data_IF_909602221926
#
_entry.id   IF_909602221926
#
_cell.length_a   1.000
_cell.length_b   1.000
_cell.length_c   1.000
_cell.angle_alpha   90.00
_cell.angle_beta   90.00
_cell.angle_gamma   90.00
#
_symmetry.space_group_name_H-M   'P 1'
#
loop_
_entity.id
_entity.type
_entity.pdbx_description
1 polymer ?
#
# COMPACT_ATOMS: atom_id res chain seq x y z
N UNK A 1 -6.05 -29.17 -25.91
CA UNK A 1 -5.61 -28.77 -25.69
C UNK A 1 -5.08 -28.30 -24.34
N UNK A 2 -3.38 -28.45 -24.09
CA UNK A 2 -2.91 -28.07 -22.72
C UNK A 2 -2.37 -26.56 -22.83
N UNK A 3 -2.87 -26.14 -22.27
CA UNK A 3 -2.62 -24.48 -22.02
C UNK A 3 -1.46 -24.14 -21.38
N UNK A 4 -0.25 -23.87 -22.12
CA UNK A 4 0.54 -23.51 -21.59
C UNK A 4 0.97 -22.64 -20.54
N UNK A 5 0.16 -22.57 -19.78
CA UNK A 5 0.49 -21.66 -18.49
C UNK A 5 1.96 -21.37 -17.63
N UNK A 6 2.29 -19.93 -18.55
CA UNK A 6 4.24 -19.81 -18.26
C UNK A 6 3.51 -19.01 -16.91
N UNK A 7 4.06 -19.71 -15.82
CA UNK A 7 4.46 -18.84 -14.36
C UNK A 7 5.46 -17.68 -14.56
N UNK A 8 5.22 -16.71 -14.67
CA UNK A 8 6.38 -15.41 -14.72
C UNK A 8 6.87 -15.29 -12.67
N UNK A 9 7.86 -15.73 -12.60
CA UNK A 9 8.21 -14.91 -11.26
C UNK A 9 8.15 -14.15 -10.59
N UNK A 10 7.56 -13.60 -9.57
CA UNK A 10 6.60 -12.42 -9.35
C UNK A 10 7.57 -12.40 -8.22
N UNK A 11 8.29 -11.41 -7.58
CA UNK A 11 8.28 -11.04 -6.04
C UNK A 11 6.91 -11.05 -5.00
N UNK A 12 7.91 -10.95 -3.88
CA UNK A 12 6.74 -10.77 -2.77
C UNK A 12 6.13 -9.70 -2.41
N UNK A 13 6.50 -8.67 -2.74
CA UNK A 13 6.28 -7.35 -2.84
C UNK A 13 5.06 -7.34 -4.44
N UNK A 14 5.50 -8.02 -5.68
CA UNK A 14 4.99 -7.75 -6.51
C UNK A 14 3.21 -8.85 -6.31
N UNK A 15 3.65 -10.08 -5.63
CA UNK A 15 2.38 -10.76 -4.78
C UNK A 15 1.11 -10.26 -4.10
N UNK A 16 1.85 -9.06 -3.36
CA UNK A 16 1.25 -8.43 -2.39
C UNK A 16 0.38 -7.16 -2.37
N UNK A 17 1.50 -6.54 -3.80
CA UNK A 17 0.40 -5.43 -4.60
C UNK A 17 -0.89 -6.04 -5.61
N UNK A 18 -0.63 -7.32 -6.31
CA UNK A 18 -1.68 -8.17 -6.64
C UNK A 18 -2.55 -8.38 -6.04
N UNK A 19 -2.57 -8.75 -4.78
CA UNK A 19 -3.59 -8.95 -4.02
C UNK A 19 -4.33 -8.13 -3.30
N UNK A 20 -3.44 -7.22 -2.83
CA UNK A 20 -4.26 -5.63 -2.21
C UNK A 20 -4.72 -4.73 -3.15
N UNK A 21 -4.06 -4.30 -4.24
CA UNK A 21 -4.37 -3.17 -4.95
C UNK A 21 -3.14 -2.58 -4.98
N UNK A 22 -2.96 -1.42 -6.34
CA UNK A 22 -1.95 -0.44 -6.16
C UNK A 22 -1.75 0.32 -5.74
N UNK A 23 -2.57 0.56 -4.62
CA UNK A 23 -2.55 1.68 -3.52
C UNK A 23 -2.36 1.16 -1.89
N UNK A 24 -1.62 -0.06 -2.59
CA UNK A 24 -1.08 -0.91 -0.95
C UNK A 24 0.79 -0.16 -1.01
N UNK A 25 0.98 0.62 0.09
CA UNK A 25 2.28 0.63 0.86
C UNK A 25 2.71 -0.17 1.78
N UNK A 26 3.44 -1.18 1.30
CA UNK A 26 4.18 -2.35 2.20
C UNK A 26 5.28 -2.08 3.33
N UNK A 27 5.02 -1.95 4.37
CA UNK A 27 6.38 -1.66 5.59
C UNK A 27 7.10 -2.55 5.09
N UNK A 28 8.73 -2.72 5.13
CA UNK A 28 9.96 -3.51 4.22
C UNK A 28 10.26 -3.75 5.53
N UNK A 29 10.09 -3.10 6.73
CA UNK A 29 10.26 -4.16 8.28
C UNK A 29 9.71 -4.13 9.30
N UNK A 30 8.09 -4.40 8.63
CA UNK A 30 7.19 -5.21 9.26
C UNK A 30 6.15 -5.57 8.67
N UNK A 31 5.47 -6.49 8.92
CA UNK A 31 4.41 -7.02 9.25
C UNK A 31 2.88 -5.77 8.78
N UNK A 32 3.05 -4.62 8.37
CA UNK A 32 2.23 -4.07 8.13
C UNK A 32 1.43 -3.25 6.78
N UNK A 33 1.12 -2.57 6.76
CA UNK A 33 0.65 -1.78 5.48
C UNK A 33 0.04 -0.71 5.31
N UNK A 34 0.06 0.39 4.29
CA UNK A 34 -1.13 1.26 4.32
C UNK A 34 -1.93 1.02 3.24
N UNK A 35 -3.58 1.00 3.53
CA UNK A 35 -4.34 0.97 2.69
C UNK A 35 -5.34 2.07 2.32
N UNK A 36 -4.96 2.79 1.17
CA UNK A 36 -5.60 3.98 0.87
C UNK A 36 -6.85 3.83 0.45
N UNK A 37 -7.77 4.47 0.58
CA UNK A 37 -9.53 4.32 0.42
C UNK A 37 -9.84 4.32 -0.86
N UNK A 38 -10.94 3.97 -1.63
CA UNK A 38 -11.02 3.80 -2.81
C UNK A 38 -11.63 5.36 -3.10
N UNK A 39 -10.96 6.16 -4.14
CA UNK A 39 -11.10 7.22 -4.57
C UNK A 39 -9.58 7.91 -4.06
N UNK A 40 -9.26 7.52 -3.29
CA UNK A 40 -7.83 8.50 -3.15
C UNK A 40 -6.95 8.27 -4.50
N UNK A 41 -7.37 7.74 -5.25
CA UNK A 41 -6.40 7.90 -6.33
C UNK A 41 -6.88 8.81 -7.28
N UNK A 42 -8.00 9.67 -7.27
CA UNK A 42 -8.00 11.11 -7.27
C UNK A 42 -8.56 11.80 -6.69
N UNK A 43 -7.43 13.39 -6.13
CA UNK A 43 -7.44 13.58 -4.75
C UNK A 43 -6.96 15.34 -5.86
N UNK A 44 -7.80 16.19 -6.01
CA UNK A 44 -7.26 17.63 -5.63
C UNK A 44 -6.07 18.51 -4.48
N UNK A 45 -5.47 19.05 -5.02
CA UNK A 45 -4.51 20.19 -4.03
C UNK A 45 -5.36 20.50 -2.57
N UNK A 46 -4.91 20.05 -1.36
CA UNK A 46 -5.68 20.68 -0.29
C UNK A 46 -7.06 19.73 -0.15
N UNK A 47 -7.30 18.41 -0.87
CA UNK A 47 -8.48 17.35 -0.41
C UNK A 47 -7.73 15.95 0.96
N UNK A 48 -8.61 15.68 1.65
CA UNK A 48 -7.81 15.23 2.76
C UNK A 48 -8.16 13.62 1.99
N UNK A 49 -7.09 12.57 1.88
CA UNK A 49 -6.89 11.50 1.86
C UNK A 49 -6.55 10.73 3.03
N UNK A 50 -7.63 9.58 3.07
CA UNK A 50 -8.07 8.32 4.19
C UNK A 50 -6.71 7.53 4.20
N UNK A 51 -6.35 6.90 4.75
CA UNK A 51 -5.41 6.06 4.52
C UNK A 51 -5.62 5.32 6.03
N UNK A 52 -5.63 3.90 5.89
CA UNK A 52 -5.45 2.99 7.13
C UNK A 52 -4.48 2.42 7.49
N UNK A 53 -3.89 2.45 8.51
CA UNK A 53 -2.77 1.64 8.86
C UNK A 53 -3.55 0.20 9.08
N UNK A 54 -3.11 -1.14 8.35
CA UNK A 54 -3.45 -1.98 8.63
C UNK A 54 -2.51 -3.01 9.07
N UNK A 55 -2.78 -4.34 9.71
CA UNK A 55 -2.21 -5.20 10.04
C UNK A 55 -1.96 -6.22 9.02
N UNK A 56 -0.67 -6.48 8.25
CA UNK A 56 -0.33 -7.93 7.70
C UNK A 56 -1.37 -9.12 8.57
N UNK A 57 -1.68 -10.00 7.72
CA UNK A 57 -2.17 -11.39 7.79
C UNK A 57 -1.25 -12.32 7.76
N UNK A 58 -0.65 -13.30 8.76
CA UNK A 58 0.24 -14.24 8.56
C UNK A 58 -1.44 -15.48 8.48
N UNK A 59 -2.45 -15.71 8.61
CA UNK A 59 -2.99 -16.54 7.99
C UNK A 59 -4.19 -16.30 7.63
N UNK A 60 -4.44 -16.75 6.30
CA UNK A 60 -5.54 -16.77 5.71
C UNK A 60 -6.76 -16.46 5.76
N UNK A 61 -7.42 -17.14 7.19
CA UNK A 61 -8.97 -17.49 7.33
C UNK A 61 -9.23 -16.51 8.21
N UNK A 62 -8.42 -15.33 8.70
CA UNK A 62 -8.91 -14.20 9.71
C UNK A 62 -9.33 -12.51 8.62
N UNK A 63 -9.65 -11.95 8.80
CA UNK A 63 -9.66 -10.57 8.58
C UNK A 63 -8.63 -9.71 8.66
N UNK A 64 -7.73 -8.71 7.58
CA UNK A 64 -6.75 -8.22 7.99
C UNK A 64 -7.41 -6.76 9.33
N UNK A 65 -6.54 -6.97 10.37
CA UNK A 65 -7.15 -5.91 11.40
C UNK A 65 -6.83 -4.41 10.81
N UNK A 66 -7.15 -3.24 11.20
CA UNK A 66 -7.29 -1.71 10.94
C UNK A 66 -6.65 -2.02 12.46
N UNK A 67 -5.32 -1.32 12.20
CA UNK A 67 -4.76 -0.06 13.49
C UNK A 67 -5.19 0.78 13.94
N UNK A 68 -4.90 1.64 13.11
CA UNK A 68 -5.99 3.07 13.06
C UNK A 68 -5.99 3.63 11.53
N UNK A 69 -6.55 4.97 11.68
CA UNK A 69 -6.55 5.95 10.26
C UNK A 69 -5.95 7.25 10.73
N UNK A 70 -5.39 7.24 9.52
CA UNK A 70 -4.92 8.93 9.41
C UNK A 70 -5.46 9.56 8.02
N UNK A 71 -5.36 10.67 8.41
CA UNK A 71 -6.31 11.97 7.67
C UNK A 71 -4.87 12.92 7.21
N UNK A 72 -4.38 12.48 5.98
CA UNK A 72 -3.33 13.12 5.57
C UNK A 72 -3.69 13.65 4.28
N UNK A 73 -2.74 14.97 3.47
CA UNK A 73 -2.41 15.58 2.48
C UNK A 73 -1.85 15.40 1.64
N UNK A 74 -2.08 15.13 0.38
CA UNK A 74 -0.63 15.33 -0.94
C UNK A 74 -0.07 16.19 -0.43
N UNK A 75 -0.33 17.17 -0.28
CA UNK A 75 0.96 18.12 0.07
C UNK A 75 1.75 17.84 1.29
N UNK A 76 1.52 17.42 2.08
CA UNK A 76 2.39 17.13 3.73
C UNK A 76 3.11 16.18 3.24
N UNK A 77 2.95 15.21 2.43
CA UNK A 77 3.19 13.85 2.05
C UNK A 77 4.26 14.02 1.17
N UNK A 78 3.94 14.74 -0.12
CA UNK A 78 5.20 15.60 -1.30
C UNK A 78 6.23 16.56 0.02
N UNK A 79 5.96 17.06 0.86
CA UNK A 79 6.77 17.53 1.54
C UNK A 79 7.45 17.16 2.76
N UNK A 80 7.15 15.63 2.87
CA UNK A 80 8.13 15.39 4.08
C UNK A 80 9.16 14.75 2.71
N UNK A 81 8.85 13.86 1.62
CA UNK A 81 9.19 13.49 0.94
C UNK A 81 10.90 14.05 0.16
N UNK A 82 10.20 16.06 0.28
CA UNK A 82 11.44 16.64 0.18
C UNK A 82 12.88 16.55 1.05
N UNK A 83 12.56 16.27 2.20
CA UNK A 83 13.47 16.15 3.24
C UNK A 83 14.24 14.71 3.69
N UNK A 84 13.58 14.17 2.15
CA UNK A 84 14.99 12.32 2.18
C UNK A 84 15.57 12.38 1.10
N UNK A 85 16.22 13.27 1.01
CA UNK A 85 17.44 13.02 0.15
C UNK A 85 18.45 11.42 0.07
N UNK A 86 18.62 11.04 -0.89
CA UNK A 86 19.84 10.06 -0.86
C UNK A 86 20.63 10.23 -0.06
N UNK A 87 21.30 9.61 0.58
CA UNK A 87 22.91 9.95 1.12
C UNK A 87 23.75 9.87 -0.47
N UNK A 88 24.37 10.20 -0.59
CA UNK A 88 25.18 10.70 -1.70
C UNK A 88 26.25 9.29 -1.11
#
# INVERSE_FOLDING_TARGET
MNEKVTRFPITYSERRKNMVGPLCVECQVSGRYLRFHEKSDIVQAGEFITVDVMAMQMDEDKPSKKICELIITREDLMNALKHISPND
#
